data_IF_851013497061
#
_entry.id   IF_851013497061
#
_cell.length_a   1.000
_cell.length_b   1.000
_cell.length_c   1.000
_cell.angle_alpha   90.00
_cell.angle_beta   90.00
_cell.angle_gamma   90.00
#
_symmetry.space_group_name_H-M   'P 1'
#
loop_
_entity.id
_entity.type
_entity.pdbx_description
1 polymer ?
#
# COMPACT_ATOMS: atom_id res chain seq x y z
N UNK A 1 -9.58 0.75 -7.56
CA UNK A 1 -8.24 -0.21 -7.31
C UNK A 1 -7.99 -1.16 -6.19
N UNK A 2 -8.78 -0.39 -4.77
CA UNK A 2 -8.95 -1.38 -3.87
C UNK A 2 -10.16 -2.00 -3.78
N UNK A 3 -10.45 -3.07 -3.15
CA UNK A 3 -11.48 -4.08 -2.85
C UNK A 3 -12.12 -3.44 -1.39
N UNK A 4 -10.75 -3.55 -0.01
CA UNK A 4 -10.98 -4.43 0.99
C UNK A 4 -9.95 -3.29 1.67
N UNK A 5 -10.15 -3.08 2.93
CA UNK A 5 -9.04 -2.25 4.08
C UNK A 5 -9.48 -3.23 5.42
N UNK A 6 -7.56 -3.81 5.71
CA UNK A 6 -8.36 -4.47 6.93
C UNK A 6 -6.65 -4.84 8.15
N UNK A 7 -7.02 -4.75 9.55
CA UNK A 7 -6.13 -4.66 9.96
C UNK A 7 -6.48 -4.63 11.68
N UNK A 8 -5.22 -4.75 12.43
CA UNK A 8 -5.26 -4.07 13.80
C UNK A 8 -4.34 -3.30 14.40
N UNK A 9 -4.06 -2.29 14.95
CA UNK A 9 -3.34 -1.31 15.68
C UNK A 9 -2.03 -0.72 14.19
N UNK A 10 -0.89 -1.59 14.64
CA UNK A 10 -0.26 -0.89 13.34
C UNK A 10 0.08 -2.15 12.15
N UNK A 11 -0.91 -3.19 11.97
CA UNK A 11 -0.67 -4.13 10.95
C UNK A 11 -1.70 -3.82 10.04
N UNK A 12 -1.58 -3.34 9.39
CA UNK A 12 -2.91 -3.00 7.87
C UNK A 12 -2.31 -3.23 6.73
N UNK A 13 -3.62 -3.66 6.16
CA UNK A 13 -3.49 -4.40 4.90
C UNK A 13 -4.78 -3.88 3.98
N UNK A 14 -4.40 -3.43 2.40
CA UNK A 14 -5.29 -3.03 1.72
C UNK A 14 -4.77 -4.40 0.64
N UNK A 15 -6.56 -4.38 0.29
CA UNK A 15 -6.65 -5.71 -0.66
C UNK A 15 -6.84 -5.02 -2.69
N UNK A 16 -6.40 -5.55 -2.99
CA UNK A 16 -6.18 -5.27 -4.51
C UNK A 16 -7.69 -5.37 -5.62
N UNK A 17 -8.13 -4.51 -6.40
CA UNK A 17 -9.58 -5.46 -6.91
C UNK A 17 -8.83 -6.05 -8.61
N UNK A 18 -7.82 -6.89 -7.77
CA UNK A 18 -7.10 -7.75 -9.06
C UNK A 18 -7.20 -9.23 -8.68
N UNK A 19 -6.84 -10.30 -9.92
CA UNK A 19 -6.49 -11.62 -9.41
C UNK A 19 -5.10 -11.49 -8.53
N UNK A 20 -4.93 -12.62 -7.39
CA UNK A 20 -3.46 -12.83 -7.61
C UNK A 20 -1.93 -12.71 -8.48
N UNK A 21 -2.54 -13.09 -9.38
CA UNK A 21 -1.75 -13.45 -10.59
C UNK A 21 -1.29 -11.89 -11.37
N UNK A 22 -2.07 -11.53 -11.21
CA UNK A 22 -1.50 -10.08 -12.12
C UNK A 22 -0.75 -9.11 -11.12
N UNK A 23 -0.07 -8.16 -12.01
CA UNK A 23 0.86 -7.26 -11.73
C UNK A 23 0.56 -6.21 -11.24
N UNK A 24 -0.60 -5.65 -10.88
CA UNK A 24 -1.57 -4.62 -10.60
C UNK A 24 -0.71 -4.28 -8.68
N UNK A 25 -0.69 -5.29 -8.08
CA UNK A 25 -0.11 -4.79 -6.87
C UNK A 25 1.49 -4.46 -6.51
N UNK A 26 2.08 -5.10 -7.28
CA UNK A 26 3.30 -5.21 -7.47
C UNK A 26 3.86 -3.80 -8.39
N UNK A 27 2.75 -3.15 -9.49
CA UNK A 27 3.14 -1.88 -9.63
C UNK A 27 2.68 -0.85 -8.87
N UNK A 28 1.63 -0.85 -8.63
CA UNK A 28 1.46 -0.20 -7.20
C UNK A 28 2.36 0.12 -6.45
N UNK A 29 2.87 -1.03 -5.53
CA UNK A 29 4.21 -0.99 -4.48
C UNK A 29 5.34 -0.43 -5.20
N UNK A 30 5.48 -0.49 -6.72
CA UNK A 30 6.54 0.31 -7.41
C UNK A 30 6.31 1.77 -7.73
N UNK A 31 4.77 2.51 -7.46
CA UNK A 31 4.41 3.39 -7.56
C UNK A 31 4.63 3.92 -6.62
N UNK A 32 4.53 3.10 -5.75
CA UNK A 32 4.96 4.03 -3.85
C UNK A 32 6.28 4.13 -3.35
N UNK A 33 7.10 2.95 -3.88
CA UNK A 33 8.99 3.32 -3.74
C UNK A 33 9.25 4.71 -4.47
N UNK A 34 8.66 4.57 -5.63
CA UNK A 34 8.84 6.05 -6.66
C UNK A 34 8.41 7.36 -5.85
N UNK A 35 7.35 6.79 -5.35
CA UNK A 35 6.76 8.13 -4.49
C UNK A 35 7.37 7.95 -2.64
N UNK A 36 8.31 7.75 -2.14
CA UNK A 36 9.20 7.38 -1.03
C UNK A 36 8.72 6.48 0.45
N UNK A 37 8.01 5.69 -0.17
CA UNK A 37 7.27 4.34 0.64
C UNK A 37 7.82 3.25 0.27
N UNK A 38 8.55 2.44 0.97
CA UNK A 38 8.68 0.77 0.60
C UNK A 38 7.15 0.08 1.02
N UNK A 39 7.06 -0.77 0.38
CA UNK A 39 5.84 -1.49 0.64
C UNK A 39 6.15 -3.25 -0.34
N UNK A 40 5.42 -4.37 -0.49
CA UNK A 40 5.25 -5.14 -0.80
C UNK A 40 4.41 -5.95 -1.15
N UNK A 41 4.12 -6.43 -2.56
CA UNK A 41 2.40 -7.67 -2.11
C UNK A 41 2.65 -8.65 -1.22
N UNK A 42 1.27 -8.97 -0.94
CA UNK A 42 1.16 -10.60 -0.42
C UNK A 42 0.54 -11.35 -0.67
N UNK A 43 0.74 -12.66 -0.73
CA UNK A 43 -0.23 -13.50 -1.33
C UNK A 43 -0.59 -12.84 -2.79
N UNK A 44 -0.17 -12.18 -3.71
CA UNK A 44 -0.46 -11.43 -5.12
C UNK A 44 -0.91 -10.19 -4.67
N UNK A 45 -2.10 -9.90 -4.44
CA UNK A 45 -2.97 -9.09 -4.30
C UNK A 45 -3.32 -8.06 -3.41
N UNK A 46 -2.27 -8.49 -2.04
CA UNK A 46 -2.57 -7.43 -1.21
C UNK A 46 -1.31 -6.91 -0.45
N UNK A 47 -1.37 -5.44 -0.23
CA UNK A 47 -0.41 -5.10 -0.03
C UNK A 47 -0.44 -5.28 1.92
N UNK A 48 0.60 -4.89 2.11
CA UNK A 48 0.32 -4.98 3.92
C UNK A 48 1.95 -4.06 4.36
N UNK A 49 0.70 -2.93 4.69
CA UNK A 49 1.87 -1.69 5.81
C UNK A 49 1.68 -2.18 7.28
N UNK A 50 3.42 -2.24 7.72
CA UNK A 50 3.40 -2.96 9.01
C UNK A 50 4.68 -1.88 9.87
N UNK A 51 4.41 -0.40 9.81
CA UNK A 51 5.84 0.38 9.91
C UNK A 51 6.32 -0.34 11.29
N UNK A 52 7.55 0.56 12.13
CA UNK A 52 7.83 0.29 13.18
C UNK A 52 6.87 1.07 14.07
N UNK A 53 6.86 0.00 15.43
CA UNK A 53 6.11 0.69 16.50
C UNK A 53 6.47 1.81 17.26
N UNK A 54 7.73 2.45 16.79
CA UNK A 54 8.41 3.57 17.04
C UNK A 54 7.90 4.78 16.21
N UNK A 55 7.44 4.60 14.79
CA UNK A 55 7.05 5.75 14.08
C UNK A 55 6.09 6.53 15.09
N UNK A 56 6.65 8.02 15.00
CA UNK A 56 5.74 9.56 15.19
C UNK A 56 4.69 9.14 14.29
N UNK A 57 3.61 10.01 15.03
CA UNK A 57 2.26 10.49 14.47
C UNK A 57 2.73 11.33 12.97
N UNK A 58 3.21 12.28 12.80
CA UNK A 58 3.50 12.85 11.63
C UNK A 58 4.48 12.35 10.46
N UNK A 59 5.16 11.50 10.98
CA UNK A 59 5.88 9.95 10.18
C UNK A 59 4.62 9.16 9.93
N UNK A 60 3.92 8.42 10.03
CA UNK A 60 2.72 7.83 9.83
C UNK A 60 1.94 8.89 8.99
N UNK A 61 1.40 9.85 9.36
CA UNK A 61 0.53 11.33 8.75
C UNK A 61 1.49 11.18 6.56
N UNK A 62 2.93 11.64 7.45
CA UNK A 62 3.28 11.23 6.05
C UNK A 62 3.50 10.01 4.69
N UNK A 63 3.69 9.33 5.29
CA UNK A 63 3.56 7.53 4.85
C UNK A 63 1.85 7.32 4.54
N UNK A 64 0.57 8.19 5.29
CA UNK A 64 -0.27 8.04 4.87
C UNK A 64 -1.08 8.81 3.57
N UNK A 65 0.02 10.29 3.58
CA UNK A 65 -0.40 10.80 2.52
C UNK A 65 0.46 10.69 0.98
N UNK A 66 1.13 9.73 0.87
CA UNK A 66 2.43 8.89 0.22
C UNK A 66 1.40 7.65 -0.28
N UNK A 67 0.13 7.19 0.21
CA UNK A 67 -0.27 5.81 0.11
C UNK A 67 -1.16 6.50 -0.54
N UNK A 68 -2.26 7.76 -0.52
CA UNK A 68 -3.69 8.52 -0.36
C UNK A 68 -3.31 8.58 -2.33
N UNK A 69 -2.10 9.61 -2.13
CA UNK A 69 -1.66 10.45 -3.66
C UNK A 69 -1.37 9.08 -4.63
N UNK A 70 -0.58 8.14 -4.50
CA UNK A 70 0.10 7.24 -4.74
C UNK A 70 -1.39 6.77 -5.75
N UNK A 71 -2.72 6.77 -4.80
CA UNK A 71 -3.71 5.44 -4.77
C UNK A 71 -4.50 6.27 -6.24
N UNK A 72 -4.97 7.48 -5.84
CA UNK A 72 -5.45 8.14 -7.16
C UNK A 72 -4.87 8.76 -7.86
N UNK A 73 -3.21 8.95 -8.06
CA UNK A 73 -2.76 8.84 -9.37
C UNK A 73 -2.47 7.77 -10.37
N UNK A 74 -2.51 6.40 -9.08
CA UNK A 74 -2.48 4.93 -9.96
C UNK A 74 -3.47 4.89 -11.14
N UNK A 75 -2.96 5.00 -12.16
CA UNK A 75 -3.67 4.48 -13.65
C UNK A 75 -3.24 2.79 -13.67
N UNK A 76 -3.62 2.06 -14.11
CA UNK A 76 -3.88 0.47 -14.64
C UNK A 76 -3.14 0.56 -16.16
N UNK A 77 -2.15 0.02 -16.31
CA UNK A 77 -1.23 0.07 -17.46
C UNK A 77 -2.31 -1.36 -18.24
#
# INVERSE_FOLDING_TARGET
LLVHVRGKGMLNAVVINDSPQSSTAWDLCVALKNNGLLAKPTHGNIIRFAPPLVMTEKELDACIEIIRKTVLDFKRG
#
